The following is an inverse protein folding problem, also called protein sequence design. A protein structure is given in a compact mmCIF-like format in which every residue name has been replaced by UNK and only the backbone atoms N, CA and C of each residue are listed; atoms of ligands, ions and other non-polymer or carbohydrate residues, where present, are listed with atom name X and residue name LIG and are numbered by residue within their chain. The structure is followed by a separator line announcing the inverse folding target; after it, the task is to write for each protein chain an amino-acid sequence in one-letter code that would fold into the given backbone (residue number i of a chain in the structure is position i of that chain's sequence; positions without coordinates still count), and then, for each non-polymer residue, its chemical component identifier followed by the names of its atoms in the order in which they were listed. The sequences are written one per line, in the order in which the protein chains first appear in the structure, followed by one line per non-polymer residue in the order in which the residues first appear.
data_IF_874148476670
#
_entry.id   IF_874148476670
#
_cell.length_a   1.000
_cell.length_b   1.000
_cell.length_c   1.000
_cell.angle_alpha   90.00
_cell.angle_beta   90.00
_cell.angle_gamma   90.00
#
_symmetry.space_group_name_H-M   'P 1'
#
loop_
_entity.id
_entity.type
_entity.pdbx_description
1 polymer ?
#
# COMPACT_ATOMS: atom_id res chain seq x y z
N UNK A 1 -7.81 -20.31 -5.48
CA UNK A 1 -9.35 -20.21 -6.14
C UNK A 1 -9.93 -21.07 -5.45
N UNK A 2 -11.21 -21.06 -5.02
CA UNK A 2 -12.46 -21.61 -4.57
C UNK A 2 -13.77 -21.63 -5.07
N UNK A 3 -14.57 -22.11 -5.69
CA UNK A 3 -15.68 -22.28 -5.98
C UNK A 3 -16.67 -22.61 -4.77
N UNK A 4 -17.81 -21.55 -4.76
CA UNK A 4 -18.62 -21.61 -3.73
C UNK A 4 -20.06 -21.70 -4.91
N UNK A 5 -20.84 -22.80 -3.74
CA UNK A 5 -21.99 -23.30 -4.84
C UNK A 5 -23.27 -22.52 -3.69
N UNK A 6 -24.12 -22.00 -4.04
CA UNK A 6 -25.09 -21.16 -3.13
C UNK A 6 -26.84 -21.90 -4.02
N UNK A 7 -27.45 -22.63 -3.24
CA UNK A 7 -28.99 -23.09 -3.21
C UNK A 7 -29.78 -21.87 -2.75
N UNK A 8 -30.64 -21.17 -3.67
CA UNK A 8 -31.64 -20.72 -2.78
C UNK A 8 -32.46 -21.71 -2.45
N UNK A 9 -33.69 -21.50 -2.00
CA UNK A 9 -34.86 -22.12 -1.32
C UNK A 9 -36.35 -21.35 -0.93
N UNK A 10 -36.71 -20.93 -2.04
CA UNK A 10 -38.49 -20.24 -1.72
C UNK A 10 -39.15 -20.93 -1.67
N UNK A 11 -40.19 -20.44 -0.74
CA UNK A 11 -41.34 -21.62 -0.15
C UNK A 11 -42.50 -19.94 -0.28
N UNK A 12 -43.48 -20.48 -0.74
CA UNK A 12 -44.27 -19.66 -0.71
C UNK A 12 -45.33 -20.05 -0.23
N UNK A 13 -46.73 -18.90 0.60
CA UNK A 13 -47.54 -18.83 1.52
C UNK A 13 -48.40 -20.09 1.85
N UNK A 14 -48.58 -20.69 0.55
CA UNK A 14 -49.11 -22.09 0.42
C UNK A 14 -48.64 -23.43 0.74
N UNK A 15 -47.41 -23.08 0.75
CA UNK A 15 -46.13 -24.46 1.40
C UNK A 15 -45.88 -24.90 -0.34
N UNK A 16 -45.69 -24.13 -1.05
CA UNK A 16 -44.98 -24.61 -2.28
C UNK A 16 -43.58 -24.02 -2.11
N UNK A 17 -42.64 -24.91 -2.77
CA UNK A 17 -41.30 -24.72 -2.72
C UNK A 17 -40.64 -24.68 -4.34
N UNK A 18 -39.71 -23.27 -4.45
CA UNK A 18 -38.56 -23.57 -5.28
C UNK A 18 -37.10 -23.52 -5.01
N UNK A 19 -36.40 -24.36 -5.77
CA UNK A 19 -34.98 -24.23 -5.62
C UNK A 19 -34.12 -23.45 -6.49
N UNK A 20 -33.29 -22.79 -6.71
CA UNK A 20 -32.27 -22.00 -7.71
C UNK A 20 -30.62 -22.09 -7.03
N UNK A 21 -30.19 -22.29 -8.15
CA UNK A 21 -28.51 -22.82 -7.34
C UNK A 21 -27.72 -21.87 -8.22
N UNK A 22 -26.57 -21.03 -7.55
CA UNK A 22 -25.62 -20.11 -8.21
C UNK A 22 -24.10 -20.83 -8.19
N UNK A 23 -23.43 -20.86 -9.04
CA UNK A 23 -22.16 -21.26 -8.78
C UNK A 23 -21.53 -19.68 -8.55
N UNK A 24 -20.40 -19.90 -7.69
CA UNK A 24 -19.79 -18.01 -7.29
C UNK A 24 -18.10 -18.40 -7.79
N UNK A 25 -17.40 -18.22 -8.58
CA UNK A 25 -16.02 -18.44 -9.02
C UNK A 25 -15.27 -17.47 -8.46
N UNK A 26 -14.51 -17.22 -7.04
CA UNK A 26 -13.94 -16.84 -6.50
C UNK A 26 -12.41 -16.63 -7.23
N UNK A 27 -11.99 -16.39 -8.16
CA UNK A 27 -10.54 -16.01 -8.24
C UNK A 27 -9.60 -15.12 -7.25
N UNK A 28 -9.00 -15.69 -7.19
CA UNK A 28 -7.88 -14.48 -6.11
C UNK A 28 -7.37 -13.09 -7.35
N UNK A 29 -7.65 -11.99 -6.85
CA UNK A 29 -7.77 -10.91 -7.58
C UNK A 29 -7.06 -10.67 -8.53
N UNK A 30 -6.67 -10.89 -9.82
CA UNK A 30 -5.50 -10.49 -10.72
C UNK A 30 -5.28 -8.71 -10.08
N UNK A 31 -4.02 -8.85 -9.84
CA UNK A 31 -3.74 -7.14 -9.75
C UNK A 31 -4.28 -6.25 -10.87
N UNK A 32 -5.49 -5.29 -10.96
CA UNK A 32 -5.84 -4.57 -12.31
C UNK A 32 -4.00 -4.03 -12.96
N UNK A 33 -4.32 -5.33 -14.01
CA UNK A 33 -3.06 -5.04 -15.20
C UNK A 33 -2.31 -3.40 -15.23
N UNK A 34 -1.08 -3.40 -15.31
CA UNK A 34 -0.62 -2.72 -16.04
C UNK A 34 -0.79 -1.53 -16.45
N UNK A 35 -1.05 -0.74 -15.67
CA UNK A 35 -0.40 0.58 -16.04
C UNK A 35 0.40 1.85 -14.85
N UNK A 36 1.46 1.35 -14.37
CA UNK A 36 2.32 2.17 -13.37
C UNK A 36 1.58 1.92 -11.57
N UNK A 37 2.30 0.93 -10.93
CA UNK A 37 2.27 1.96 -9.41
C UNK A 37 1.31 2.59 -9.10
N UNK A 38 0.11 1.98 -8.89
CA UNK A 38 -0.73 3.38 -8.27
C UNK A 38 -0.22 2.86 -6.75
N UNK A 39 -0.59 4.04 -6.49
CA UNK A 39 -0.87 4.38 -4.93
C UNK A 39 -2.05 4.84 -4.10
N UNK A 40 -2.07 4.43 -2.87
CA UNK A 40 -3.79 4.24 -2.45
C UNK A 40 -3.04 5.57 -1.41
N UNK A 41 -3.62 6.76 -1.18
CA UNK A 41 -3.76 7.95 -0.35
C UNK A 41 -5.26 7.77 0.51
N UNK A 42 -4.88 7.13 1.71
CA UNK A 42 -6.16 7.98 2.42
C UNK A 42 -6.30 8.74 3.36
N UNK A 43 -7.42 9.81 3.08
CA UNK A 43 -7.54 11.26 4.02
C UNK A 43 -8.76 11.20 4.45
N UNK A 44 -8.66 12.14 5.64
CA UNK A 44 -9.53 12.67 6.20
C UNK A 44 -11.04 13.30 5.49
N UNK A 45 -12.18 13.45 5.29
CA UNK A 45 -13.31 14.23 4.66
C UNK A 45 -13.42 14.06 3.27
N UNK A 46 -14.28 14.81 2.52
CA UNK A 46 -14.74 14.74 0.92
C UNK A 46 -13.53 15.04 -0.23
N UNK A 47 -13.20 14.32 -0.58
CA UNK A 47 -11.83 14.63 -1.13
C UNK A 47 -12.48 14.97 -2.62
N UNK A 48 -13.50 14.76 -2.68
CA UNK A 48 -14.08 14.88 -4.44
C UNK A 48 -14.01 16.09 -4.59
N UNK A 49 -14.63 17.15 -3.80
CA UNK A 49 -14.85 18.50 -4.38
C UNK A 49 -13.68 19.77 -4.58
N UNK A 50 -12.29 19.01 -3.86
CA UNK A 50 -10.66 19.62 -3.55
C UNK A 50 -10.03 18.59 -4.05
N UNK A 51 -10.13 18.04 -5.06
CA UNK A 51 -9.47 16.85 -5.84
C UNK A 51 -8.05 17.87 -6.48
N UNK A 52 -8.58 19.26 -7.12
CA UNK A 52 -7.77 19.40 -7.77
C UNK A 52 -6.28 20.14 -6.79
N UNK A 53 -7.02 20.95 -5.75
CA UNK A 53 -6.11 21.56 -5.06
C UNK A 53 -4.71 20.40 -4.26
N UNK A 54 -5.81 19.02 -3.97
CA UNK A 54 -4.67 18.21 -3.40
C UNK A 54 -3.91 17.79 -4.49
N UNK A 55 -4.40 17.64 -6.01
CA UNK A 55 -3.01 17.18 -7.05
C UNK A 55 -1.87 18.30 -6.92
N UNK A 56 -2.36 20.05 -6.99
CA UNK A 56 -1.66 20.82 -6.88
C UNK A 56 -0.56 20.61 -5.57
N UNK A 57 -1.10 20.30 -4.55
CA UNK A 57 -0.25 19.69 -3.47
C UNK A 57 0.45 19.16 -3.44
N UNK A 58 0.07 17.40 -3.88
CA UNK A 58 0.95 16.58 -4.30
C UNK A 58 1.91 17.15 -5.15
N UNK A 59 1.78 17.50 -6.28
CA UNK A 59 2.58 17.63 -7.05
C UNK A 59 3.73 18.69 -6.76
N UNK A 60 3.59 19.95 -5.97
CA UNK A 60 4.34 20.63 -5.36
C UNK A 60 5.15 20.11 -3.98
N UNK A 61 4.55 18.76 -3.59
CA UNK A 61 5.20 17.65 -2.80
C UNK A 61 6.58 16.81 -3.06
N UNK A 62 5.95 16.45 -4.62
CA UNK A 62 6.66 15.67 -4.90
C UNK A 62 7.77 16.18 -5.90
N UNK A 63 7.90 17.27 -6.26
CA UNK A 63 8.55 18.43 -6.65
C UNK A 63 8.32 17.67 -8.87
N UNK A 64 6.93 17.28 -9.19
CA UNK A 64 6.42 16.88 -10.60
C UNK A 64 5.46 18.27 -10.63
N UNK A 65 5.20 17.96 -12.08
CA UNK A 65 4.24 19.27 -12.69
C UNK A 65 2.57 18.53 -12.46
N UNK A 66 1.33 19.25 -12.18
CA UNK A 66 0.07 18.42 -12.31
C UNK A 66 -0.16 17.89 -13.11
N UNK A 67 0.25 17.66 -14.20
CA UNK A 67 -0.12 17.06 -15.78
C UNK A 67 0.63 15.95 -15.25
N UNK A 68 1.50 15.23 -14.81
CA UNK A 68 2.47 14.21 -14.44
C UNK A 68 1.47 13.31 -13.64
N UNK A 69 0.64 13.75 -12.65
CA UNK A 69 0.09 13.15 -11.69
C UNK A 69 -1.36 12.86 -12.43
N UNK A 70 -1.65 11.26 -12.89
CA UNK A 70 -2.71 10.69 -12.70
C UNK A 70 -3.69 10.27 -11.76
N UNK A 71 -4.81 10.79 -11.69
CA UNK A 71 -5.37 10.05 -11.06
C UNK A 71 -6.80 8.81 -11.64
N UNK A 72 -7.15 8.09 -11.21
CA UNK A 72 -7.79 6.62 -11.44
C UNK A 72 -8.69 7.53 -10.52
N UNK A 73 -8.78 6.78 -9.82
CA UNK A 73 -10.14 6.99 -8.46
C UNK A 73 -10.04 7.26 -7.24
N UNK A 74 -11.17 8.46 -6.75
CA UNK A 74 -11.70 8.56 -5.73
C UNK A 74 -12.48 7.55 -5.38
N UNK A 75 -12.58 6.95 -4.51
CA UNK A 75 -13.55 6.15 -3.88
C UNK A 75 -13.72 6.62 -2.64
N UNK A 76 -14.66 7.40 -1.90
CA UNK A 76 -15.54 7.74 -1.22
C UNK A 76 -16.00 6.49 -0.68
N UNK A 77 -15.01 5.94 0.61
CA UNK A 77 -15.63 4.73 1.65
C UNK A 77 -16.29 5.15 2.58
N UNK A 78 -16.27 5.97 2.81
CA UNK A 78 -17.54 6.47 3.99
C UNK A 78 -17.28 8.07 3.93
N UNK A 79 -18.46 9.02 4.67
CA UNK A 79 -18.17 10.28 4.89
C UNK A 79 -16.97 11.29 5.41
N UNK A 80 -16.16 10.16 6.24
CA UNK A 80 -15.15 10.30 6.65
C UNK A 80 -13.82 9.65 6.29
N UNK A 81 -13.36 8.82 5.44
CA UNK A 81 -12.75 8.40 4.47
C UNK A 81 -12.37 8.32 3.12
N UNK A 82 -11.71 9.40 2.34
CA UNK A 82 -11.72 8.59 0.97
C UNK A 82 -10.40 8.40 0.62
N UNK A 83 -10.51 7.39 -0.11
CA UNK A 83 -9.22 6.62 -0.88
C UNK A 83 -9.11 7.41 -1.93
N UNK A 84 -7.53 8.01 -2.34
CA UNK A 84 -7.30 8.43 -3.70
C UNK A 84 -6.22 7.58 -4.20
N UNK A 85 -6.23 6.97 -5.71
CA UNK A 85 -5.44 6.08 -6.49
C UNK A 85 -5.30 6.98 -7.07
N UNK A 86 -3.79 6.81 -7.36
CA UNK A 86 -2.76 8.18 -8.44
C UNK A 86 -1.85 7.38 -8.58
N UNK A 87 -1.20 7.42 -9.82
CA UNK A 87 0.48 7.11 -9.90
C UNK A 87 1.18 8.60 -10.91
N UNK A 88 2.18 8.55 -11.09
CA UNK A 88 2.97 9.24 -11.33
C UNK A 88 3.39 9.01 -12.70
N UNK A 89 3.40 10.26 -13.58
CA UNK A 89 4.89 9.98 -14.58
C UNK A 89 5.40 10.78 -14.63
N UNK A 90 6.96 10.35 -14.76
CA UNK A 90 8.00 11.04 -14.67
C UNK A 90 8.78 11.27 -16.17
N UNK A 91 10.11 12.28 -16.28
CA UNK A 91 10.39 12.52 -17.55
C UNK A 91 10.41 11.24 -18.14
N UNK A 92 11.25 10.28 -17.63
CA UNK A 92 11.71 9.14 -18.42
C UNK A 92 10.61 7.86 -18.43
N UNK A 93 9.50 8.15 -17.53
CA UNK A 93 8.74 7.27 -18.01
C UNK A 93 8.56 6.89 -16.44
N UNK A 94 6.95 6.06 -16.16
CA UNK A 94 6.30 5.68 -15.01
C UNK A 94 7.35 5.88 -13.87
N UNK A 95 6.84 6.37 -12.58
CA UNK A 95 8.13 6.35 -11.62
C UNK A 95 7.32 4.72 -10.56
N UNK A 96 8.39 4.46 -9.78
CA UNK A 96 7.58 3.30 -9.27
C UNK A 96 7.10 3.61 -7.94
N UNK A 97 5.77 2.71 -7.40
CA UNK A 97 5.65 2.98 -6.45
C UNK A 97 5.59 3.00 -4.88
N UNK A 98 6.83 1.89 -5.18
CA UNK A 98 7.44 1.68 -3.99
C UNK A 98 8.36 2.89 -3.45
N UNK A 99 9.38 3.48 -4.50
CA UNK A 99 10.13 4.55 -4.07
C UNK A 99 8.98 5.95 -3.54
N UNK A 100 8.40 6.44 -3.99
CA UNK A 100 7.23 7.30 -4.24
C UNK A 100 6.00 7.13 -3.03
N UNK A 101 5.44 5.89 -2.49
CA UNK A 101 5.10 5.73 -1.61
C UNK A 101 6.02 5.89 0.33
N UNK A 102 7.19 5.41 -0.15
CA UNK A 102 8.57 6.16 0.93
C UNK A 102 8.45 7.08 1.28
N UNK A 103 9.13 7.98 0.01
CA UNK A 103 8.60 9.42 -0.01
C UNK A 103 7.66 10.16 0.63
N UNK A 104 6.35 9.76 0.30
CA UNK A 104 5.13 9.72 0.79
C UNK A 104 4.80 10.09 2.37
N UNK A 105 5.42 8.65 3.06
CA UNK A 105 5.61 8.36 3.74
C UNK A 105 6.28 9.33 5.02
N UNK A 106 7.34 9.24 4.58
CA UNK A 106 8.06 10.12 5.35
C UNK A 106 7.83 11.64 4.97
N UNK A 107 7.23 12.27 4.49
CA UNK A 107 6.96 13.76 4.14
C UNK A 107 5.50 13.87 5.00
N UNK A 108 4.47 12.70 4.29
CA UNK A 108 3.13 13.13 4.99
C UNK A 108 2.58 12.91 6.28
N UNK A 109 3.25 11.92 6.69
CA UNK A 109 3.04 11.24 8.14
C UNK A 109 3.65 11.54 8.82
N UNK A 110 4.95 12.08 8.20
CA UNK A 110 6.45 12.55 9.52
C UNK A 110 6.61 13.91 9.49
N UNK A 111 7.27 14.61 8.66
CA UNK A 111 8.09 15.79 8.25
C UNK A 111 7.16 16.92 8.02
N UNK A 112 5.75 16.72 7.17
CA UNK A 112 4.64 17.87 6.61
C UNK A 112 3.61 17.06 6.41
N UNK A 113 3.18 16.37 8.02
CA UNK A 113 1.58 16.27 8.10
C UNK A 113 0.54 17.25 7.95
N UNK A 114 -0.02 18.23 7.96
CA UNK A 114 -0.48 19.19 7.96
C UNK A 114 -0.41 20.29 6.19
N UNK A 115 0.69 19.80 5.46
CA UNK A 115 1.28 20.47 3.88
C UNK A 115 -0.34 19.74 3.42
N UNK A 116 -1.07 19.04 2.94
CA UNK A 116 -2.12 18.74 2.22
C UNK A 116 -3.40 19.31 3.50
N UNK A 117 -4.13 19.49 2.65
CA UNK A 117 -5.75 20.20 3.39
C UNK A 117 -6.34 19.03 3.92
N UNK A 118 -5.67 17.85 3.77
CA UNK A 118 -6.43 16.64 4.74
C UNK A 118 -5.05 16.10 5.58
N UNK A 119 -5.81 15.46 6.42
CA UNK A 119 -4.44 15.08 7.63
C UNK A 119 -4.71 13.33 6.24
N UNK A 120 -3.34 12.77 6.09
CA UNK A 120 -3.20 11.61 5.92
C UNK A 120 -3.37 10.67 7.00
N UNK A 121 -4.15 9.69 6.59
CA UNK A 121 -4.03 8.21 7.74
C UNK A 121 -3.14 7.38 7.36
N UNK A 122 -3.32 7.07 5.87
CA UNK A 122 -2.23 6.26 5.79
C UNK A 122 -1.89 5.99 4.08
N UNK A 123 -0.47 6.04 3.49
CA UNK A 123 -0.16 5.79 2.40
C UNK A 123 0.41 4.55 1.69
N UNK A 124 -0.43 3.60 0.83
CA UNK A 124 0.15 2.16 0.58
C UNK A 124 -0.15 2.13 -1.33
N UNK A 125 0.62 0.89 -1.43
CA UNK A 125 0.63 0.46 -3.13
C UNK A 125 -0.58 -0.27 -3.01
N UNK A 126 -1.59 -0.58 -4.01
CA UNK A 126 -2.22 -1.01 -4.76
C UNK A 126 -2.23 -2.62 -4.76
N UNK A 127 -1.04 -2.77 -5.52
CA UNK A 127 -0.40 -3.84 -5.40
C UNK A 127 0.81 -4.30 -4.43
N UNK A 128 1.54 -5.62 -3.65
CA UNK A 128 2.68 -5.20 -3.18
C UNK A 128 3.67 -5.17 -4.45
N UNK A 129 4.34 -4.29 -4.07
CA UNK A 129 5.38 -4.36 -5.27
C UNK A 129 6.88 -4.23 -3.96
N UNK A 130 6.66 -4.95 -3.31
CA UNK A 130 8.02 -4.90 -2.17
C UNK A 130 9.12 -6.08 -2.65
N UNK A 131 10.33 -6.08 -3.03
CA UNK A 131 11.15 -7.32 -3.37
C UNK A 131 11.23 -8.09 -2.34
N UNK A 132 11.11 -7.80 -0.38
CA UNK A 132 11.78 -7.92 0.43
C UNK A 132 13.31 -8.58 0.25
N UNK A 133 14.46 -8.18 -0.45
CA UNK A 133 15.48 -8.27 -0.51
C UNK A 133 15.60 -9.55 -1.62
N UNK A 134 14.70 -10.05 -1.72
CA UNK A 134 14.74 -11.48 -2.28
C UNK A 134 14.55 -13.07 -1.73
N UNK A 135 13.95 -12.54 0.00
CA UNK A 135 14.57 -13.56 0.68
C UNK A 135 13.14 -13.39 1.70
N UNK A 136 12.45 -13.15 1.07
CA UNK A 136 10.85 -13.35 1.72
C UNK A 136 9.82 -12.76 1.01
N UNK A 137 8.09 -12.79 0.78
CA UNK A 137 7.19 -12.77 0.24
C UNK A 137 6.80 -11.51 0.67
N UNK A 138 6.34 -10.55 0.07
CA UNK A 138 5.41 -9.61 0.40
C UNK A 138 3.62 -10.03 0.52
N UNK A 139 3.46 -9.75 1.36
CA UNK A 139 1.86 -9.61 2.21
C UNK A 139 0.87 -8.88 1.21
N UNK A 140 0.05 -9.31 0.32
CA UNK A 140 -0.66 -8.20 0.08
C UNK A 140 -1.52 -7.50 0.55
N UNK A 141 -2.03 -7.64 1.74
CA UNK A 141 -2.87 -7.09 2.49
C UNK A 141 -2.12 -6.12 3.42
N UNK A 142 -1.08 -6.97 4.12
CA UNK A 142 -0.42 -5.51 5.40
C UNK A 142 0.41 -4.75 4.49
N UNK A 143 0.93 -4.98 3.29
CA UNK A 143 2.01 -4.55 2.54
C UNK A 143 3.89 -4.09 3.30
N UNK A 144 3.93 -5.79 3.81
CA UNK A 144 5.39 -5.85 4.18
C UNK A 144 5.71 -7.26 4.30
N UNK A 145 7.21 -7.63 4.36
CA UNK A 145 7.65 -8.33 4.28
C UNK A 145 7.60 -9.44 5.32
N UNK A 146 6.94 -10.77 4.60
CA UNK A 146 6.87 -11.69 5.83
C UNK A 146 8.63 -12.20 5.59
N UNK A 147 9.41 -12.67 6.11
CA UNK A 147 10.90 -13.28 6.18
C UNK A 147 10.49 -14.26 5.75
N UNK A 148 11.53 -15.06 5.02
CA UNK A 148 12.06 -16.32 5.16
C UNK A 148 12.83 -16.98 6.47
N UNK A 149 12.56 -17.83 6.48
CA UNK A 149 13.83 -18.43 8.18
C UNK A 149 15.12 -17.52 8.03
N UNK A 150 15.93 -17.66 9.14
CA UNK A 150 17.02 -16.96 9.54
C UNK A 150 17.33 -15.06 8.53
N UNK A 151 16.24 -14.83 8.14
CA UNK A 151 16.08 -13.54 7.38
C UNK A 151 14.89 -12.51 8.89
N UNK A 152 15.08 -11.13 8.81
CA UNK A 152 14.65 -10.50 9.81
C UNK A 152 14.29 -9.26 9.23
N UNK A 153 13.28 -8.52 9.57
CA UNK A 153 13.16 -6.91 9.24
C UNK A 153 14.15 -6.14 9.74
N UNK A 154 15.35 -5.52 8.49
CA UNK A 154 16.13 -4.11 9.15
C UNK A 154 15.42 -3.45 10.26
N UNK A 155 15.20 -3.43 11.53
CA UNK A 155 14.97 -1.94 11.76
C UNK A 155 15.58 -0.96 11.87
N UNK A 156 17.00 -0.94 11.95
CA UNK A 156 17.77 -0.04 11.10
C UNK A 156 17.18 1.12 10.06
N UNK A 157 16.51 0.31 9.01
CA UNK A 157 16.03 0.87 7.67
C UNK A 157 15.22 1.36 8.17
N UNK A 158 14.09 0.57 8.81
CA UNK A 158 13.00 1.01 9.28
C UNK A 158 12.79 2.66 10.28
N UNK A 159 13.71 2.14 11.06
CA UNK A 159 13.29 3.48 11.95
C UNK A 159 14.65 4.83 11.50
N UNK A 160 15.64 4.52 11.07
CA UNK A 160 16.37 5.30 10.79
C UNK A 160 16.96 5.45 9.34
N UNK A 161 16.45 4.53 8.49
CA UNK A 161 16.61 4.58 6.79
C UNK A 161 14.76 5.26 6.39
N UNK A 162 14.41 4.72 5.23
CA UNK A 162 13.38 4.90 4.41
C UNK A 162 12.38 4.06 5.11
N UNK A 163 12.33 3.66 5.46
CA UNK A 163 10.84 2.87 6.33
C UNK A 163 9.97 1.75 5.36
N UNK A 164 10.86 1.47 4.75
CA UNK A 164 10.88 0.31 3.71
C UNK A 164 10.78 -1.21 4.42
N UNK A 165 9.40 -1.64 4.78
CA UNK A 165 9.51 -3.31 4.92
C UNK A 165 10.96 -4.01 3.97
N UNK A 166 11.71 -4.48 4.83
CA UNK A 166 12.75 -5.46 3.82
C UNK A 166 12.92 -6.92 4.76
N UNK A 167 13.54 -7.51 4.04
CA UNK A 167 14.10 -9.22 4.72
C UNK A 167 15.34 -8.69 4.95
N UNK A 168 16.33 -8.68 5.44
CA UNK A 168 17.59 -8.10 5.81
C UNK A 168 18.23 -9.11 6.54
N UNK A 169 20.15 -9.22 7.02
CA UNK A 169 20.78 -9.82 8.18
C UNK A 169 19.85 -9.56 9.26
N UNK A 170 20.06 -10.49 10.31
CA UNK A 170 19.89 -9.95 11.77
C UNK A 170 21.16 -9.40 11.95
N UNK A 171 20.50 -7.96 12.86
CA UNK A 171 21.92 -6.98 13.35
C UNK A 171 22.20 -7.39 14.75
N UNK A 172 23.38 -7.99 15.58
CA UNK A 172 23.73 -7.75 16.78
C UNK A 172 24.46 -6.34 17.04
N UNK A 173 23.96 -5.95 18.52
CA UNK A 173 24.21 -4.89 18.68
C UNK A 173 25.21 -5.14 20.29
N UNK A 174 26.65 -4.85 19.89
CA UNK A 174 27.34 -4.74 21.01
C UNK A 174 27.70 -3.98 21.29
N UNK A 175 27.37 -3.21 22.67
CA UNK A 175 27.76 -2.23 23.54
C UNK A 175 29.41 -2.20 23.77
N UNK A 176 30.17 -1.29 23.22
CA UNK A 176 31.43 -0.97 23.64
C UNK A 176 31.80 0.10 24.73
N UNK A 177 32.63 0.44 25.35
CA UNK A 177 32.25 1.73 26.28
C UNK A 177 32.10 2.87 25.79
N UNK A 178 32.51 2.98 24.14
CA UNK A 178 32.45 4.17 23.81
C UNK A 178 31.51 4.02 22.47
N UNK A 179 30.82 2.90 22.59
CA UNK A 179 29.99 2.87 20.80
C UNK A 179 29.21 1.77 21.12
N UNK A 180 28.02 2.00 20.26
CA UNK A 180 27.37 0.41 19.68
C UNK A 180 27.95 -0.31 18.55
N UNK A 181 28.40 -1.42 18.70
CA UNK A 181 28.94 -2.12 17.33
C UNK A 181 27.89 -2.82 16.86
N UNK A 182 27.87 -3.14 15.45
CA UNK A 182 27.15 -3.00 15.16
C UNK A 182 27.45 -4.63 13.79
N UNK A 183 26.87 -5.87 14.58
CA UNK A 183 27.72 -7.20 13.82
C UNK A 183 26.42 -7.64 12.98
N UNK A 184 26.41 -7.62 11.66
CA UNK A 184 26.05 -9.17 10.88
C UNK A 184 25.52 -10.41 11.76
N UNK A 185 24.84 -10.89 11.68
CA UNK A 185 24.91 -12.49 12.10
C UNK A 185 24.00 -13.04 10.65
N UNK A 186 25.74 -13.02 10.16
CA UNK A 186 25.47 -14.16 8.46
C UNK A 186 25.05 -15.61 9.25
N UNK A 187 24.19 -16.09 8.64
CA UNK A 187 23.75 -17.50 8.64
C UNK A 187 24.63 -18.45 8.12
N UNK A 188 25.14 -19.30 8.51
CA UNK A 188 26.03 -20.36 8.17
C UNK A 188 25.91 -20.80 6.24
#
# INVERSE_FOLDING_TARGET
MGTYLFQLRVTDAQGRVSTATATVEVRPGRPPHSSGSAEVLRVNGPLVAQRDTLVRQLAALIHVLDRDIRVRALQGRTQLSTVLQFWVQGPTGPVPASSLVVLLRKQLLRDKSDFLLFKVLRVDTVACELSCSGRGQCDPITKQCSCDPFWTENLIRLYLGDGESNCGNIFILIPEPVALKMFPVVGL
#
